data_IF_129072637202
#
_entry.id   IF_129072637202
#
_cell.length_a   1.000
_cell.length_b   1.000
_cell.length_c   1.000
_cell.angle_alpha   90.00
_cell.angle_beta   90.00
_cell.angle_gamma   90.00
#
_symmetry.space_group_name_H-M   'P 1'
#
loop_
_entity.id
_entity.type
_entity.pdbx_description
1 polymer ?
#
# COMPACT_ATOMS: atom_id res chain seq x y z
N UNK A 1 41.77 -2.15 -55.84
CA UNK A 1 40.33 -2.70 -54.84
C UNK A 1 40.34 -2.18 -53.85
N UNK A 2 39.89 -1.32 -53.06
CA UNK A 2 40.10 -1.19 -51.46
C UNK A 2 38.74 -1.83 -50.72
N UNK A 3 38.68 -3.15 -50.02
CA UNK A 3 37.99 -3.46 -49.47
C UNK A 3 37.47 -2.85 -47.76
N UNK A 4 36.30 -2.53 -47.03
CA UNK A 4 35.82 -1.80 -46.37
C UNK A 4 36.32 -2.25 -44.95
N UNK A 5 36.21 -1.30 -43.83
CA UNK A 5 36.00 -1.74 -42.69
C UNK A 5 35.26 -0.68 -42.13
N UNK A 6 33.72 -0.57 -42.20
CA UNK A 6 33.24 0.79 -41.28
C UNK A 6 33.13 -0.01 -39.84
N UNK A 7 33.47 0.27 -38.64
CA UNK A 7 33.44 0.12 -37.46
C UNK A 7 31.83 0.15 -36.85
N UNK A 8 31.07 -0.52 -37.02
CA UNK A 8 30.25 -0.17 -35.61
C UNK A 8 30.42 -0.50 -34.22
N UNK A 9 30.76 0.78 -33.66
CA UNK A 9 30.30 1.18 -32.59
C UNK A 9 29.00 0.37 -32.06
N UNK A 10 28.73 -0.51 -31.23
CA UNK A 10 28.12 -0.73 -30.21
C UNK A 10 28.05 -0.46 -28.86
N UNK A 11 26.76 0.38 -29.10
CA UNK A 11 26.60 1.55 -27.54
C UNK A 11 25.96 -0.23 -26.68
N UNK A 12 26.77 -0.20 -25.64
CA UNK A 12 26.24 -1.23 -24.42
C UNK A 12 25.33 -0.27 -23.86
N UNK A 13 23.99 -0.58 -23.90
CA UNK A 13 23.00 -0.34 -22.88
C UNK A 13 23.35 -1.02 -21.86
N UNK A 14 23.88 -0.33 -20.59
CA UNK A 14 24.07 -0.85 -19.28
C UNK A 14 22.36 -0.77 -18.69
N UNK A 15 21.95 -2.02 -19.04
CA UNK A 15 20.65 -2.12 -17.99
C UNK A 15 21.41 -1.73 -16.23
N UNK A 16 20.54 -0.59 -16.12
CA UNK A 16 20.46 -0.39 -14.60
C UNK A 16 19.46 -1.60 -14.11
N UNK A 17 20.17 -2.59 -14.12
CA UNK A 17 19.22 -3.29 -13.11
C UNK A 17 18.32 -2.18 -11.78
N UNK A 18 16.86 -2.13 -12.19
CA UNK A 18 16.29 -2.14 -10.94
C UNK A 18 16.71 -2.73 -9.72
N UNK A 19 16.99 -2.13 -8.58
CA UNK A 19 17.35 -3.02 -7.44
C UNK A 19 15.79 -3.83 -7.29
N UNK A 20 15.97 -4.77 -7.61
CA UNK A 20 15.15 -6.21 -7.30
C UNK A 20 14.12 -5.87 -6.14
N UNK A 21 13.16 -5.22 -6.15
CA UNK A 21 12.12 -5.18 -4.86
C UNK A 21 12.98 -6.18 -3.81
N UNK A 22 13.41 -6.13 -2.41
CA UNK A 22 14.49 -6.89 -1.62
C UNK A 22 12.90 -8.49 -1.37
N UNK A 23 13.28 -9.45 -1.99
CA UNK A 23 12.60 -10.34 -1.60
C UNK A 23 11.65 -10.58 -0.09
N UNK A 24 11.11 -9.50 0.24
CA UNK A 24 10.31 -9.51 1.48
C UNK A 24 9.74 -10.78 1.49
N UNK A 25 10.41 -11.74 2.29
CA UNK A 25 9.67 -13.16 2.99
C UNK A 25 8.13 -13.19 2.87
N UNK A 26 7.30 -14.51 3.12
CA UNK A 26 6.47 -14.91 2.46
C UNK A 26 5.57 -14.68 4.10
N UNK A 27 5.66 -13.63 5.28
CA UNK A 27 5.56 -13.53 5.90
C UNK A 27 4.56 -11.77 6.43
N UNK A 28 4.32 -11.54 5.23
CA UNK A 28 3.16 -10.25 6.13
C UNK A 28 1.34 -11.00 6.40
N UNK A 29 1.42 -10.31 7.32
CA UNK A 29 0.35 -11.05 8.33
C UNK A 29 -1.23 -10.74 7.93
N UNK A 30 -2.16 -11.50 8.14
CA UNK A 30 -3.29 -11.63 7.21
C UNK A 30 -3.99 -10.27 7.93
N UNK A 31 -4.36 -9.26 7.17
CA UNK A 31 -4.84 -8.11 7.58
C UNK A 31 -6.39 -8.13 7.57
N UNK A 32 -6.81 -9.12 7.22
CA UNK A 32 -8.56 -9.85 7.90
C UNK A 32 -8.53 -9.66 9.23
N UNK A 33 -7.17 -10.31 9.82
CA UNK A 33 -7.08 -10.47 10.95
C UNK A 33 -6.89 -9.47 12.24
N UNK A 34 -6.28 -8.32 11.35
CA UNK A 34 -6.39 -6.97 12.35
C UNK A 34 -7.06 -6.55 12.71
N UNK A 35 -8.08 -6.32 12.33
CA UNK A 35 -9.67 -6.02 12.53
C UNK A 35 -10.86 -6.85 13.06
N UNK A 36 -11.15 -7.12 13.79
CA UNK A 36 -12.76 -7.31 14.08
C UNK A 36 -14.14 -6.81 13.29
N UNK A 37 -14.78 -7.44 12.91
CA UNK A 37 -16.06 -6.46 12.32
C UNK A 37 -16.49 -5.51 13.35
N UNK A 38 -16.81 -6.07 14.52
CA UNK A 38 -16.89 -4.65 15.30
C UNK A 38 -16.17 -3.35 15.48
N UNK A 39 -14.80 -3.84 15.54
CA UNK A 39 -14.17 -3.17 15.16
C UNK A 39 -14.23 -1.96 14.29
N UNK A 40 -14.52 -2.67 13.43
CA UNK A 40 -14.65 -1.88 11.51
C UNK A 40 -15.49 -0.74 11.69
N UNK A 41 -17.16 -1.77 12.62
CA UNK A 41 -17.99 -0.53 12.50
C UNK A 41 -17.65 0.58 13.45
N UNK A 42 -17.54 0.40 14.69
CA UNK A 42 -17.19 1.17 15.60
C UNK A 42 -16.11 2.06 15.05
N UNK A 43 -15.10 1.97 14.14
CA UNK A 43 -14.00 3.04 13.76
C UNK A 43 -15.02 3.71 12.94
N UNK A 44 -15.40 3.49 11.80
CA UNK A 44 -16.27 4.09 10.92
C UNK A 44 -17.14 4.37 10.89
N UNK A 45 -18.00 4.14 11.87
CA UNK A 45 -19.96 4.12 11.62
C UNK A 45 -20.63 3.37 11.13
N UNK A 46 -19.68 2.67 10.22
CA UNK A 46 -20.93 1.92 9.20
C UNK A 46 -21.03 0.34 8.66
N UNK A 47 -21.78 -0.03 8.78
CA UNK A 47 -22.25 -1.69 8.98
C UNK A 47 -21.64 -1.92 7.62
N UNK A 48 -20.56 -3.33 7.97
CA UNK A 48 -20.60 -4.22 7.11
C UNK A 48 -21.38 -5.16 5.98
N UNK A 49 -21.60 -4.63 5.30
CA UNK A 49 -22.35 -6.11 4.35
C UNK A 49 -21.84 -7.12 3.68
N UNK A 50 -20.01 -7.24 3.37
CA UNK A 50 -19.24 -8.47 2.90
C UNK A 50 -18.12 -7.76 3.43
N UNK A 51 -17.49 -8.85 3.28
CA UNK A 51 -15.85 -9.13 3.53
C UNK A 51 -15.42 -9.78 2.79
N UNK A 52 -14.46 -9.13 1.96
CA UNK A 52 -13.63 -9.69 0.65
C UNK A 52 -12.02 -9.81 1.28
N UNK A 53 -11.86 -10.69 1.47
CA UNK A 53 -10.38 -11.42 1.94
C UNK A 53 -9.00 -11.34 1.03
N UNK A 54 -7.69 -11.31 1.16
CA UNK A 54 -7.29 -11.73 0.13
C UNK A 54 -7.60 -13.08 -0.85
N UNK A 55 -6.95 -13.25 -1.44
CA UNK A 55 -6.74 -14.93 -2.41
C UNK A 55 -5.17 -14.91 -2.75
N UNK A 56 -4.17 -13.81 -2.01
CA UNK A 56 -3.14 -13.76 -2.70
C UNK A 56 -2.30 -15.19 -2.59
N UNK A 57 -1.84 -15.56 -3.49
CA UNK A 57 -0.67 -16.31 -4.41
C UNK A 57 1.04 -16.64 -3.57
N UNK A 58 1.00 -17.70 -2.92
CA UNK A 58 2.11 -17.86 -2.31
C UNK A 58 3.06 -17.51 -3.25
N UNK A 59 3.93 -16.15 -2.78
CA UNK A 59 5.19 -15.06 -3.20
C UNK A 59 4.72 -13.93 -3.23
N UNK A 60 3.76 -13.34 -4.05
CA UNK A 60 2.47 -12.43 -3.79
C UNK A 60 2.93 -11.54 -2.54
N UNK A 61 3.24 -10.05 -2.97
CA UNK A 61 3.94 -9.00 -1.50
C UNK A 61 2.92 -8.06 -1.43
N UNK A 62 1.87 -8.15 -1.82
CA UNK A 62 0.65 -6.93 -1.26
C UNK A 62 -0.42 -8.17 -0.70
N UNK A 63 -1.03 -7.97 0.79
CA UNK A 63 -2.30 -8.62 0.51
C UNK A 63 -3.12 -7.66 1.45
N UNK A 64 -4.50 -7.69 1.74
CA UNK A 64 -5.53 -6.85 2.05
C UNK A 64 -6.80 -7.64 2.69
N UNK A 65 -7.15 -7.26 2.89
CA UNK A 65 -8.68 -7.12 3.39
C UNK A 65 -9.92 -5.75 3.76
N UNK A 66 -10.85 -6.23 2.42
CA UNK A 66 -11.49 -5.27 2.31
C UNK A 66 -12.89 -5.56 3.12
N UNK A 67 -13.70 -4.84 3.67
CA UNK A 67 -15.22 -4.62 4.03
C UNK A 67 -15.49 -4.02 3.56
N UNK A 68 -16.55 -4.34 2.89
CA UNK A 68 -17.53 -3.40 1.97
C UNK A 68 -18.94 -3.02 3.07
N UNK A 69 -19.28 -1.34 3.16
CA UNK A 69 -19.76 -0.99 3.80
C UNK A 69 -21.39 -0.59 2.92
N UNK A 70 -22.08 -0.12 4.23
CA UNK A 70 -23.15 0.52 3.93
C UNK A 70 -23.05 1.72 3.19
N UNK A 71 -22.64 2.12 1.88
CA UNK A 71 -22.68 3.44 1.25
C UNK A 71 -20.97 3.95 1.11
N UNK A 72 -19.94 2.47 1.07
CA UNK A 72 -18.56 2.81 1.16
C UNK A 72 -18.04 1.86 1.05
N UNK A 73 -16.69 1.53 1.53
CA UNK A 73 -15.76 0.44 1.60
C UNK A 73 -14.42 0.87 2.76
N UNK A 74 -13.99 0.28 3.52
CA UNK A 74 -12.59 -0.01 4.19
C UNK A 74 -11.91 -0.88 3.32
N UNK A 75 -10.43 -0.68 3.17
CA UNK A 75 -9.63 -1.40 2.79
C UNK A 75 -8.56 -1.50 3.95
N UNK A 76 -7.48 -2.37 3.98
CA UNK A 76 -6.68 -2.42 4.62
C UNK A 76 -5.66 -2.90 3.23
N UNK A 77 -4.41 -2.32 3.18
CA UNK A 77 -3.09 -3.29 1.81
C UNK A 77 -2.00 -3.60 2.96
N UNK A 78 -1.44 -4.66 2.58
CA UNK A 78 -0.12 -4.44 3.52
C UNK A 78 0.87 -4.75 2.41
N UNK A 79 1.76 -4.00 2.15
CA UNK A 79 2.71 -3.85 1.33
C UNK A 79 4.25 -3.77 1.78
N UNK A 80 5.36 -4.65 1.56
CA UNK A 80 6.77 -4.37 2.11
C UNK A 80 7.33 -3.25 1.61
N UNK A 81 8.08 -2.43 2.19
CA UNK A 81 8.13 -0.82 1.69
C UNK A 81 9.88 -0.70 2.51
N UNK A 82 10.62 0.43 1.67
CA UNK A 82 11.85 0.60 2.05
C UNK A 82 11.30 2.08 2.69
N UNK A 83 12.39 3.39 3.47
CA UNK A 83 12.01 4.39 3.44
C UNK A 83 12.47 5.01 2.15
N UNK A 84 13.06 4.64 1.28
CA UNK A 84 13.37 5.01 0.24
C UNK A 84 12.44 4.85 -1.30
N UNK A 85 11.67 4.19 -1.09
CA UNK A 85 10.27 3.28 -1.57
C UNK A 85 9.35 4.03 -1.56
N UNK A 86 8.89 4.40 -0.35
CA UNK A 86 8.20 5.53 0.51
C UNK A 86 8.10 6.41 0.20
N UNK A 87 9.22 7.19 0.00
CA UNK A 87 9.42 8.45 0.14
C UNK A 87 9.38 9.14 -2.05
N UNK A 88 9.11 7.67 -2.94
CA UNK A 88 9.05 7.84 -3.97
C UNK A 88 7.56 8.87 -4.59
N UNK A 89 7.54 9.95 -4.39
CA UNK A 89 6.18 10.97 -4.28
C UNK A 89 5.36 10.69 -5.34
N UNK A 90 3.90 10.67 -5.20
CA UNK A 90 2.92 11.11 -6.00
C UNK A 90 3.38 12.68 -6.17
N UNK A 91 3.11 13.74 -6.90
CA UNK A 91 3.09 15.25 -6.94
C UNK A 91 1.97 16.06 -6.14
N UNK A 92 1.07 15.10 -5.86
CA UNK A 92 -0.49 15.51 -5.74
C UNK A 92 -0.44 14.75 -4.22
N UNK A 93 0.13 13.84 -3.42
CA UNK A 93 -0.05 13.70 -2.10
C UNK A 93 -0.10 15.07 -1.39
N UNK A 94 -1.01 15.16 -0.26
CA UNK A 94 -0.72 16.06 1.50
C UNK A 94 -0.25 15.14 2.06
N UNK A 95 1.02 15.26 2.59
CA UNK A 95 2.14 14.82 3.56
C UNK A 95 1.37 15.02 4.90
N UNK A 96 1.22 14.16 6.02
CA UNK A 96 0.45 14.25 7.28
C UNK A 96 1.87 14.51 8.14
N UNK A 97 2.67 13.54 8.08
CA UNK A 97 3.75 13.75 8.91
C UNK A 97 5.41 12.93 7.91
N UNK A 98 6.52 12.57 8.83
CA UNK A 98 7.31 11.90 7.59
C UNK A 98 6.94 10.85 6.54
N UNK A 99 6.47 10.29 8.11
CA UNK A 99 5.86 8.52 7.37
C UNK A 99 4.58 8.03 6.78
N UNK A 100 4.01 9.48 6.57
CA UNK A 100 2.43 9.34 5.58
C UNK A 100 1.94 10.48 5.25
N UNK A 101 1.03 10.13 4.12
CA UNK A 101 0.47 11.04 3.20
C UNK A 101 -0.93 10.42 2.77
N UNK A 102 -1.20 11.42 2.45
CA UNK A 102 -3.07 11.02 2.14
C UNK A 102 -2.90 11.24 0.46
N UNK A 103 -3.34 10.98 -0.06
CA UNK A 103 -3.56 10.83 -1.58
C UNK A 103 -4.90 9.52 -2.28
N UNK A 104 -5.64 10.19 -2.41
CA UNK A 104 -7.21 9.97 -3.55
C UNK A 104 -8.09 8.60 -2.83
N UNK A 105 -8.32 9.14 -1.71
CA UNK A 105 -8.91 8.23 -0.20
C UNK A 105 -8.18 7.15 0.34
N UNK A 106 -6.61 7.07 -0.07
CA UNK A 106 -5.72 6.17 1.08
C UNK A 106 -5.00 7.36 1.91
N UNK A 107 -4.83 6.75 2.95
CA UNK A 107 -3.81 6.77 3.87
C UNK A 107 -2.57 5.78 4.01
N UNK A 108 -1.40 6.26 3.50
CA UNK A 108 -0.33 5.30 3.17
C UNK A 108 0.38 5.90 4.77
N UNK A 109 0.64 4.96 5.72
CA UNK A 109 1.70 4.93 6.37
C UNK A 109 2.80 3.87 6.44
N UNK A 110 4.38 4.83 6.47
CA UNK A 110 5.01 3.79 6.76
C UNK A 110 5.54 3.20 8.30
N UNK A 111 5.66 1.95 8.48
CA UNK A 111 6.21 1.52 9.81
C UNK A 111 6.70 0.23 9.78
N UNK A 112 8.26 0.71 10.11
CA UNK A 112 9.05 -0.55 9.33
C UNK A 112 9.61 -1.07 8.06
N UNK A 113 9.51 -2.12 7.87
CA UNK A 113 9.60 -2.12 6.81
C UNK A 113 8.34 -2.78 5.85
N UNK A 114 7.34 -1.94 6.13
CA UNK A 114 5.88 -1.86 5.67
C UNK A 114 5.33 -0.84 5.29
N UNK A 115 4.72 -0.62 4.28
CA UNK A 115 3.66 0.35 3.97
C UNK A 115 2.13 -0.27 3.87
N UNK A 116 1.54 0.43 4.77
CA UNK A 116 0.60 0.18 5.28
C UNK A 116 -0.54 1.59 4.37
N UNK A 117 -1.35 1.28 3.74
CA UNK A 117 -2.40 1.53 2.95
C UNK A 117 -3.96 1.46 3.30
N UNK A 118 -4.42 2.53 4.01
CA UNK A 118 -5.98 2.25 4.83
C UNK A 118 -6.50 3.15 3.60
N UNK A 119 -7.58 2.31 2.82
CA UNK A 119 -8.15 3.42 2.00
C UNK A 119 -9.58 3.45 2.94
N UNK A 120 -10.47 4.46 2.78
CA UNK A 120 -12.02 4.91 3.40
C UNK A 120 -12.91 5.67 2.46
N UNK A 121 -13.75 4.70 2.65
CA UNK A 121 -14.39 5.52 1.42
C UNK A 121 -15.89 5.68 2.15
N UNK A 122 -16.94 6.68 1.68
CA UNK A 122 -18.52 7.01 1.82
C UNK A 122 -18.74 7.52 3.19
N UNK A 123 -18.30 8.20 3.32
CA UNK A 123 -18.17 9.94 3.97
C UNK A 123 -17.35 11.39 3.32
N UNK A 124 -17.25 12.56 3.67
CA UNK A 124 -16.67 13.38 2.76
C UNK A 124 -15.16 12.87 3.36
N UNK A 125 -14.40 13.62 2.15
CA UNK A 125 -12.88 13.37 2.56
C UNK A 125 -11.97 13.34 4.08
N UNK A 126 -12.26 14.61 4.58
CA UNK A 126 -11.98 14.86 6.05
C UNK A 126 -12.78 13.52 6.82
N UNK A 127 -13.79 13.21 6.40
CA UNK A 127 -14.34 12.14 7.68
C UNK A 127 -13.09 10.67 7.14
N UNK A 128 -13.33 10.53 6.05
CA UNK A 128 -12.85 9.10 5.05
C UNK A 128 -11.09 9.31 5.54
N UNK A 129 -10.36 10.25 5.39
CA UNK A 129 -9.28 10.67 6.42
C UNK A 129 -9.09 10.52 8.22
N UNK A 130 -10.18 10.66 8.38
CA UNK A 130 -10.33 10.55 9.99
C UNK A 130 -10.36 9.21 10.35
N UNK A 131 -11.18 8.32 9.41
CA UNK A 131 -11.69 6.65 9.52
C UNK A 131 -10.15 6.15 9.68
N UNK A 132 -9.51 6.69 8.48
CA UNK A 132 -7.77 5.77 7.97
C UNK A 132 -7.15 6.17 9.59
N UNK A 133 -6.87 7.10 10.00
CA UNK A 133 -6.16 7.90 11.23
C UNK A 133 -6.49 6.74 12.22
N UNK A 134 -7.53 6.77 12.59
CA UNK A 134 -8.05 5.70 13.87
C UNK A 134 -8.08 4.19 13.61
N UNK A 135 -8.55 3.83 12.29
CA UNK A 135 -7.71 2.63 11.90
C UNK A 135 -6.44 2.39 11.98
N UNK A 136 -5.94 3.31 11.51
CA UNK A 136 -3.85 3.43 11.37
C UNK A 136 -3.41 2.84 12.69
N UNK A 137 -3.78 3.75 13.82
CA UNK A 137 -3.77 4.10 15.32
C UNK A 137 -4.21 2.40 16.28
N UNK A 138 -4.92 1.62 15.37
CA UNK A 138 -5.18 0.20 15.95
C UNK A 138 -4.80 -0.65 15.52
N UNK A 139 -4.41 -0.81 14.28
CA UNK A 139 -3.83 -1.37 13.34
C UNK A 139 -2.15 -1.83 13.81
N UNK A 140 -1.75 -0.42 13.75
CA UNK A 140 0.19 -0.58 13.51
C UNK A 140 0.31 -1.40 14.87
N UNK A 141 -0.22 -1.25 15.93
CA UNK A 141 0.40 -1.96 17.88
C UNK A 141 0.39 -3.65 17.41
N UNK A 142 -0.37 -4.11 16.19
CA UNK A 142 -0.41 -5.44 15.80
C UNK A 142 0.20 -6.07 14.70
N UNK A 143 1.08 -5.33 13.72
CA UNK A 143 1.93 -5.89 12.87
C UNK A 143 3.20 -5.53 13.75
#
# INVERSE_FOLDING_TARGET
MKHRLAALTAVAAVAIGSPAAAAFGPDLPDPCTLLSESEVVDLTGRTIVQVDEDDAEPGENVRYCQWQQSGGQLVIFLSPTTAGDFAVTAPEAEWLAENSYWLAGHLFVRHDKLQIDVYSRGGSDARNLADAKQVVDVVIPRL
#
